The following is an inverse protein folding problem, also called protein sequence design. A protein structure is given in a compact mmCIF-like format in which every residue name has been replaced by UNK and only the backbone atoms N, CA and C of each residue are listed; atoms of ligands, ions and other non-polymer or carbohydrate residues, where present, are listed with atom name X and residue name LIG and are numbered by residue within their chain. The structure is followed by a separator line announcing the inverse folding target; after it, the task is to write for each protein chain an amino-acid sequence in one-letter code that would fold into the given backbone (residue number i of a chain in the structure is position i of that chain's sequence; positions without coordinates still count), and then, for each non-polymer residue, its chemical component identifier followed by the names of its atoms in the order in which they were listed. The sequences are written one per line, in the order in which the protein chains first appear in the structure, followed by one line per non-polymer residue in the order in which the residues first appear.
data_IF_668126596582
#
_entry.id   IF_668126596582
#
_cell.length_a   1.000
_cell.length_b   1.000
_cell.length_c   1.000
_cell.angle_alpha   90.00
_cell.angle_beta   90.00
_cell.angle_gamma   90.00
#
_symmetry.space_group_name_H-M   'P 1'
#
loop_
_entity.id
_entity.type
_entity.pdbx_description
1 polymer ?
#
# COMPACT_ATOMS: atom_id res chain seq x y z
N UNK A 1 -19.64 -2.94 -46.08
CA UNK A 1 -19.09 -3.37 -44.91
C UNK A 1 -19.84 -3.00 -43.07
N UNK A 2 -20.78 -4.23 -43.19
CA UNK A 2 -21.59 -3.96 -42.12
C UNK A 2 -21.20 -4.41 -40.56
N UNK A 3 -20.33 -3.89 -40.16
CA UNK A 3 -20.10 -4.22 -39.33
C UNK A 3 -20.08 -3.18 -37.90
N UNK A 4 -20.81 -2.93 -37.11
CA UNK A 4 -21.42 -2.42 -35.24
C UNK A 4 -20.37 -2.76 -34.66
N UNK A 5 -19.52 -1.73 -34.13
CA UNK A 5 -19.15 -1.82 -32.44
C UNK A 5 -19.68 -0.78 -31.68
N UNK A 6 -19.29 -1.01 -30.42
CA UNK A 6 -19.83 -0.61 -29.55
C UNK A 6 -18.90 -0.53 -28.08
N UNK A 7 -18.73 0.17 -27.61
CA UNK A 7 -17.59 0.83 -26.17
C UNK A 7 -18.75 1.08 -24.90
N UNK A 8 -18.01 0.15 -23.82
CA UNK A 8 -18.83 0.62 -22.08
C UNK A 8 -17.58 1.28 -21.42
N UNK A 9 -17.76 1.60 -20.29
CA UNK A 9 -16.27 2.26 -19.49
C UNK A 9 -17.07 0.75 -18.18
N UNK A 10 -16.31 -0.21 -18.41
CA UNK A 10 -16.29 -1.13 -17.56
C UNK A 10 -15.67 -0.91 -16.19
N UNK A 11 -14.71 0.01 -16.30
CA UNK A 11 -13.58 0.40 -15.37
C UNK A 11 -12.97 1.80 -14.56
N UNK A 12 -12.80 2.45 -13.76
CA UNK A 12 -12.64 3.91 -13.50
C UNK A 12 -11.92 4.00 -12.18
N UNK A 13 -11.21 4.29 -11.94
CA UNK A 13 -10.90 4.63 -10.38
C UNK A 13 -9.89 6.26 -10.09
N UNK A 14 -9.92 6.33 -9.42
CA UNK A 14 -9.10 8.20 -9.17
C UNK A 14 -7.46 7.27 -8.53
N UNK A 15 -6.75 8.00 -9.08
CA UNK A 15 -5.50 7.64 -8.31
C UNK A 15 -5.17 8.20 -7.28
N UNK A 16 -4.39 7.88 -6.26
CA UNK A 16 -4.19 7.91 -4.97
C UNK A 16 -3.42 9.42 -4.97
N UNK A 17 -4.82 9.78 -4.25
CA UNK A 17 -4.59 11.56 -3.79
C UNK A 17 -3.62 11.25 -2.12
N UNK A 18 -2.21 11.91 -2.56
CA UNK A 18 -1.11 11.65 -1.02
C UNK A 18 -1.93 12.64 0.41
N UNK A 19 -0.93 12.69 1.58
CA UNK A 19 -1.13 13.05 2.21
C UNK A 19 0.22 12.93 3.14
N UNK A 20 1.27 14.41 2.79
CA UNK A 20 2.14 14.45 3.46
C UNK A 20 2.38 14.41 4.91
N UNK A 21 1.23 14.83 5.57
CA UNK A 21 1.07 15.49 7.15
C UNK A 21 0.66 13.79 7.69
N UNK A 22 0.22 12.90 7.46
CA UNK A 22 -0.05 11.62 7.35
C UNK A 22 1.27 10.44 7.17
N UNK A 23 2.18 11.08 5.65
CA UNK A 23 3.35 10.13 5.62
C UNK A 23 3.87 10.43 6.60
N UNK A 24 4.64 11.87 6.53
CA UNK A 24 5.31 11.92 7.67
C UNK A 24 4.96 11.30 9.38
N UNK A 25 3.83 11.17 9.48
CA UNK A 25 3.67 10.33 10.87
C UNK A 25 3.89 9.14 11.09
N UNK A 26 3.76 8.40 9.77
CA UNK A 26 3.56 6.92 9.84
C UNK A 26 5.17 6.63 9.34
N UNK A 27 5.36 7.19 8.86
CA UNK A 27 7.29 7.29 8.69
C UNK A 27 7.81 7.36 10.27
N UNK A 28 7.70 8.29 11.09
CA UNK A 28 8.45 8.53 12.36
C UNK A 28 7.72 7.11 12.98
N UNK A 29 6.72 6.53 13.14
CA UNK A 29 6.24 5.57 13.53
C UNK A 29 7.13 4.13 12.89
N UNK A 30 7.17 3.97 11.79
CA UNK A 30 8.01 3.42 11.37
C UNK A 30 9.83 3.09 11.89
N UNK A 31 10.26 4.73 11.99
CA UNK A 31 11.63 4.89 12.56
C UNK A 31 11.21 4.06 13.79
N UNK A 32 10.46 4.49 14.74
CA UNK A 32 10.81 3.82 15.83
C UNK A 32 10.72 2.42 16.11
N UNK A 33 9.77 1.69 15.17
CA UNK A 33 8.94 0.57 15.03
C UNK A 33 10.75 -0.39 14.40
N UNK A 34 11.27 -0.19 13.86
CA UNK A 34 12.11 -0.50 12.66
C UNK A 34 11.98 -1.63 12.09
N UNK A 35 12.62 -2.33 11.27
CA UNK A 35 12.79 -3.27 10.43
C UNK A 35 12.83 -4.54 11.22
N UNK A 36 12.81 -5.97 10.92
CA UNK A 36 12.75 -7.36 11.14
C UNK A 36 13.49 -7.76 11.07
N UNK A 37 14.35 -8.48 12.02
CA UNK A 37 15.42 -9.68 12.48
C UNK A 37 14.72 -10.88 11.88
N UNK A 38 15.64 -11.68 11.03
CA UNK A 38 15.73 -13.01 11.08
C UNK A 38 16.22 -14.15 11.72
N UNK A 39 15.25 -14.84 12.24
CA UNK A 39 15.90 -15.82 12.91
C UNK A 39 17.03 -17.04 12.20
N UNK A 40 17.58 -17.96 12.61
CA UNK A 40 18.80 -18.73 11.58
C UNK A 40 17.52 -19.80 10.65
N UNK A 41 16.34 -19.95 10.68
CA UNK A 41 15.16 -20.94 10.14
C UNK A 41 14.68 -19.86 8.88
N UNK A 42 14.65 -19.04 9.10
CA UNK A 42 13.80 -17.73 8.38
C UNK A 42 15.15 -16.94 7.47
N UNK A 43 16.09 -16.96 7.84
CA UNK A 43 17.03 -16.54 7.36
C UNK A 43 17.51 -17.86 6.05
N UNK A 44 17.55 -19.35 6.74
CA UNK A 44 18.26 -20.13 5.52
C UNK A 44 17.04 -19.77 4.68
N UNK A 45 15.81 -19.60 5.09
CA UNK A 45 14.78 -19.74 4.05
C UNK A 45 14.73 -18.49 3.07
N UNK A 46 14.95 -17.45 3.50
CA UNK A 46 15.23 -16.24 2.41
C UNK A 46 16.37 -15.96 1.82
N UNK A 47 17.58 -17.34 2.27
CA UNK A 47 18.06 -17.02 1.07
C UNK A 47 18.30 -18.16 0.31
N UNK A 48 17.58 -18.67 0.42
CA UNK A 48 17.52 -19.81 -0.53
C UNK A 48 16.10 -19.02 -1.80
N UNK A 49 15.02 -18.29 -1.15
CA UNK A 49 14.55 -17.38 -2.05
C UNK A 49 15.06 -16.63 -2.87
N UNK A 50 15.93 -15.80 -2.45
CA UNK A 50 17.01 -15.23 -2.81
C UNK A 50 17.96 -15.69 -3.74
N UNK A 51 18.80 -16.28 -3.63
CA UNK A 51 19.40 -17.12 -4.75
C UNK A 51 18.63 -18.20 -6.16
N UNK A 52 17.37 -18.70 -5.70
CA UNK A 52 16.59 -18.83 -7.00
C UNK A 52 16.07 -17.49 -7.74
N UNK A 53 15.89 -16.49 -7.01
CA UNK A 53 15.66 -15.38 -7.93
C UNK A 53 17.29 -14.48 -8.43
N UNK A 54 18.41 -15.65 -8.74
CA UNK A 54 19.62 -14.67 -8.48
C UNK A 54 20.28 -13.69 -8.34
N UNK A 55 19.75 -13.36 -7.31
CA UNK A 55 19.61 -12.11 -6.67
C UNK A 55 21.22 -12.32 -5.59
N UNK A 56 21.64 -10.88 -5.47
CA UNK A 56 22.65 -11.32 -4.28
C UNK A 56 22.49 -11.24 -2.78
N UNK A 57 22.69 -12.48 -2.24
CA UNK A 57 22.35 -12.13 -0.10
C UNK A 57 22.33 -10.93 0.24
N UNK A 58 23.29 -10.04 0.03
CA UNK A 58 22.98 -8.46 0.86
C UNK A 58 22.09 -7.72 0.40
N UNK A 59 21.25 -8.37 -0.11
CA UNK A 59 19.72 -7.55 -0.50
C UNK A 59 18.72 -8.01 0.96
N UNK A 60 19.56 -9.42 1.72
CA UNK A 60 18.64 -9.22 2.95
C UNK A 60 18.48 -8.49 4.03
N UNK A 61 20.14 -7.59 3.47
CA UNK A 61 19.90 -6.42 4.55
C UNK A 61 18.76 -4.66 4.87
N UNK A 62 17.97 -5.28 3.75
CA UNK A 62 16.53 -4.25 3.76
C UNK A 62 15.55 -4.49 4.47
N UNK A 63 15.71 -5.92 4.96
CA UNK A 63 14.64 -6.22 5.80
C UNK A 63 14.94 -5.35 7.32
N UNK A 64 16.21 -5.08 7.51
CA UNK A 64 16.07 -4.14 9.06
C UNK A 64 16.59 -2.71 8.98
N UNK A 65 16.69 -2.01 7.85
CA UNK A 65 16.28 -1.17 7.47
C UNK A 65 14.89 0.00 7.11
N UNK A 66 15.37 0.91 7.20
CA UNK A 66 13.81 1.92 7.10
C UNK A 66 14.80 3.02 6.03
N UNK A 67 14.10 2.95 5.06
CA UNK A 67 13.78 3.71 4.06
C UNK A 67 13.63 5.02 4.54
N UNK A 68 14.55 6.42 3.97
CA UNK A 68 13.97 7.63 4.48
C UNK A 68 12.79 7.99 3.39
N UNK A 69 11.45 8.77 4.34
CA UNK A 69 10.43 9.10 3.50
C UNK A 69 10.81 9.70 2.01
N UNK A 70 10.56 9.14 1.06
CA UNK A 70 10.41 10.05 -0.31
C UNK A 70 9.88 11.26 -0.68
N UNK A 71 10.05 12.25 -1.47
CA UNK A 71 9.06 12.94 -2.27
C UNK A 71 8.36 12.42 -2.84
N UNK A 72 7.27 13.05 -2.93
CA UNK A 72 6.16 12.80 -3.88
C UNK A 72 6.30 12.77 -5.15
N UNK A 73 6.56 11.82 -6.51
CA UNK A 73 6.34 11.93 -7.77
C UNK A 73 5.32 11.33 -8.61
N UNK A 74 5.29 11.80 -9.89
CA UNK A 74 3.76 11.33 -10.31
C UNK A 74 3.14 10.13 -10.47
N UNK A 75 2.72 9.34 -10.73
CA UNK A 75 2.33 7.90 -10.65
C UNK A 75 2.79 7.74 -12.22
N UNK A 76 3.91 6.19 -12.24
CA UNK A 76 4.46 5.88 -13.71
C UNK A 76 2.93 4.89 -13.79
N UNK A 77 2.16 4.54 -13.03
CA UNK A 77 1.11 3.47 -13.39
C UNK A 77 1.50 2.47 -12.30
N UNK A 78 1.28 0.79 -12.79
CA UNK A 78 1.37 -0.87 -12.18
C UNK A 78 0.68 -0.81 -11.27
N UNK A 79 -0.13 0.11 -10.35
CA UNK A 79 -0.29 -0.34 -9.25
C UNK A 79 -1.95 -0.75 -9.20
N UNK A 80 -2.95 -1.40 -8.82
CA UNK A 80 -4.57 -1.06 -8.80
C UNK A 80 -5.21 -1.54 -7.90
N UNK A 81 -5.51 0.00 -6.69
CA UNK A 81 -6.48 -0.39 -5.57
C UNK A 81 -7.42 0.60 -5.58
N UNK A 82 -8.91 0.05 -4.96
CA UNK A 82 -10.19 0.46 -4.65
C UNK A 82 -9.56 2.05 -3.22
N UNK A 83 -8.08 2.06 -2.66
CA UNK A 83 -7.77 2.81 -1.94
C UNK A 83 -7.95 4.20 -2.90
N UNK A 84 -7.76 4.43 -3.64
CA UNK A 84 -7.35 5.17 -4.58
C UNK A 84 -8.87 6.45 -4.71
N UNK A 85 -9.69 5.42 -4.86
CA UNK A 85 -11.17 6.40 -4.72
C UNK A 85 -11.43 6.87 -3.24
N UNK A 86 -11.08 6.11 -2.37
CA UNK A 86 -11.01 5.94 -0.51
C UNK A 86 -10.00 7.82 -0.33
N UNK A 87 -9.31 7.88 -1.01
CA UNK A 87 -8.07 9.08 -0.60
C UNK A 87 -8.62 10.47 -1.26
N UNK A 88 -10.02 10.35 -2.41
CA UNK A 88 -10.32 11.90 -2.63
C UNK A 88 -11.84 11.90 -1.49
N UNK A 89 -11.64 11.07 -0.94
CA UNK A 89 -13.10 11.11 0.10
C UNK A 89 -12.72 11.52 1.33
N UNK A 90 -12.00 10.68 1.97
CA UNK A 90 -10.96 10.85 3.36
C UNK A 90 -9.27 11.21 2.90
N UNK A 91 -8.86 11.94 4.67
CA UNK A 91 -7.70 11.86 4.43
C UNK A 91 -7.08 10.06 4.34
N UNK A 92 -5.91 9.66 3.70
CA UNK A 92 -5.46 8.27 3.54
C UNK A 92 -3.57 8.38 3.53
N UNK A 93 -3.23 7.27 4.40
CA UNK A 93 -2.07 6.44 4.24
C UNK A 93 -1.98 5.59 3.95
N UNK A 94 -0.59 5.26 3.17
CA UNK A 94 -0.27 3.81 3.20
C UNK A 94 1.38 3.60 3.15
N UNK A 95 1.41 2.81 4.04
CA UNK A 95 3.25 2.09 4.10
C UNK A 95 3.40 1.13 3.48
N UNK A 96 4.38 0.40 3.32
CA UNK A 96 5.36 -0.37 3.17
C UNK A 96 6.31 -1.17 4.29
N UNK A 97 6.22 -2.55 4.52
CA UNK A 97 7.01 -3.16 5.69
C UNK A 97 7.52 -4.47 4.93
N UNK A 98 8.80 -5.09 5.39
CA UNK A 98 9.20 -6.49 5.41
C UNK A 98 8.21 -7.44 5.63
N UNK A 99 7.31 -7.74 4.73
CA UNK A 99 5.80 -8.51 4.65
C UNK A 99 7.30 -9.72 4.11
N UNK A 100 7.65 -9.24 2.87
CA UNK A 100 8.55 -10.13 1.47
C UNK A 100 9.85 -10.79 1.66
N UNK A 101 10.16 -11.34 1.45
CA UNK A 101 11.93 -11.44 0.79
C UNK A 101 12.26 -10.49 -0.24
N UNK A 102 13.21 -9.93 0.22
CA UNK A 102 14.07 -8.89 -0.89
C UNK A 102 13.93 -9.09 -2.43
N UNK A 103 13.61 -8.66 -3.01
CA UNK A 103 13.70 -9.21 -4.62
C UNK A 103 12.48 -9.80 -4.90
N UNK A 104 11.33 -10.49 -4.26
CA UNK A 104 10.20 -11.13 -4.72
C UNK A 104 9.28 -10.27 -5.55
N UNK A 105 8.90 -10.35 -6.66
CA UNK A 105 7.83 -9.71 -7.45
C UNK A 105 6.34 -9.81 -6.48
N UNK A 106 5.40 -8.82 -7.04
CA UNK A 106 4.12 -8.74 -6.38
C UNK A 106 3.63 -10.10 -6.82
N UNK A 107 2.42 -10.64 -6.39
CA UNK A 107 1.97 -11.69 -7.33
C UNK A 107 2.81 -13.20 -7.33
N UNK A 108 3.55 -13.13 -6.35
CA UNK A 108 4.62 -14.57 -6.52
C UNK A 108 4.60 -15.38 -5.86
N UNK A 109 5.08 -17.13 -6.06
CA UNK A 109 4.63 -17.95 -5.30
C UNK A 109 5.89 -17.75 -4.07
N UNK A 110 7.06 -17.41 -4.40
CA UNK A 110 7.78 -16.73 -3.44
C UNK A 110 7.23 -15.55 -1.96
N UNK A 111 6.50 -14.62 -2.56
CA UNK A 111 5.65 -14.31 -1.49
C UNK A 111 4.71 -15.02 -0.97
N UNK A 112 3.77 -15.73 -1.53
CA UNK A 112 3.00 -16.53 -1.05
C UNK A 112 3.84 -18.01 -0.04
N UNK A 113 5.26 -17.97 -0.25
CA UNK A 113 5.72 -19.13 0.30
C UNK A 113 5.92 -18.54 2.05
N UNK A 114 6.51 -16.78 1.33
CA UNK A 114 7.05 -16.26 2.91
C UNK A 114 6.02 -15.74 3.47
N UNK A 115 5.26 -15.57 3.02
CA UNK A 115 3.73 -15.42 4.30
C UNK A 115 3.13 -16.40 5.01
N UNK A 116 3.06 -17.43 4.41
CA UNK A 116 2.36 -18.73 5.30
C UNK A 116 3.77 -19.25 6.03
N UNK A 117 4.79 -18.56 6.14
CA UNK A 117 5.96 -18.69 7.63
C UNK A 117 6.14 -18.09 8.39
N UNK A 118 7.09 -17.87 9.55
CA UNK A 118 6.76 -16.78 10.45
C UNK A 118 7.39 -15.14 10.14
N UNK A 119 8.20 -15.16 8.84
CA UNK A 119 8.41 -14.33 8.09
C UNK A 119 7.06 -13.07 8.20
N UNK A 120 6.26 -13.89 7.16
CA UNK A 120 4.78 -13.17 7.06
C UNK A 120 4.28 -12.80 8.37
N UNK A 121 4.45 -13.59 9.74
CA UNK A 121 3.61 -13.27 10.87
C UNK A 121 4.66 -12.05 11.37
N UNK A 122 5.85 -11.96 11.57
CA UNK A 122 6.67 -10.94 11.77
C UNK A 122 6.43 -9.78 10.79
N UNK A 123 6.30 -9.76 9.63
CA UNK A 123 5.46 -9.01 9.19
C UNK A 123 4.82 -7.85 9.31
N UNK A 124 3.33 -8.70 9.53
CA UNK A 124 2.31 -8.79 10.04
C UNK A 124 2.53 -8.31 11.52
N UNK A 125 3.26 -8.27 12.25
CA UNK A 125 3.41 -8.16 13.83
C UNK A 125 3.91 -6.33 13.80
N UNK A 126 4.98 -6.31 12.55
CA UNK A 126 5.80 -5.12 12.54
C UNK A 126 4.92 -3.96 12.17
N UNK A 127 3.89 -4.40 11.08
CA UNK A 127 2.97 -3.30 10.41
C UNK A 127 1.90 -2.86 11.34
N UNK A 128 1.01 -3.99 12.49
CA UNK A 128 0.66 -3.81 13.40
C UNK A 128 0.63 -2.81 14.07
N UNK A 129 2.33 -2.93 14.67
CA UNK A 129 2.74 -1.66 15.48
C UNK A 129 2.49 -0.22 14.95
N UNK A 130 3.35 -0.51 13.48
CA UNK A 130 2.92 0.80 13.00
C UNK A 130 1.82 1.55 13.12
N UNK A 131 0.58 0.87 13.02
CA UNK A 131 -0.68 1.09 12.50
C UNK A 131 -1.39 2.00 13.91
N UNK A 132 -0.63 0.79 14.83
CA UNK A 132 -0.91 1.26 16.43
C UNK A 132 -0.50 2.63 16.66
N UNK A 133 0.81 2.42 16.27
CA UNK A 133 1.59 3.74 17.34
C UNK A 133 0.51 4.98 16.57
N UNK A 134 0.29 4.89 15.13
CA UNK A 134 0.28 6.15 14.31
C UNK A 134 -1.52 6.61 14.66
N UNK A 135 -2.45 5.37 15.10
CA UNK A 135 -3.51 5.36 15.36
C UNK A 135 -3.94 5.99 16.94
N UNK A 136 -2.59 5.33 18.05
CA UNK A 136 -2.57 6.45 19.16
C UNK A 136 -2.09 7.94 18.79
N UNK A 137 -0.89 8.36 17.86
CA UNK A 137 -0.98 10.07 18.02
C UNK A 137 -1.83 10.40 17.02
N UNK A 138 -2.95 9.83 16.27
CA UNK A 138 -4.07 10.48 15.63
C UNK A 138 -5.39 10.68 16.89
N UNK A 139 -5.36 9.95 18.19
CA UNK A 139 -6.35 9.95 19.10
C UNK A 139 -6.08 10.81 19.86
N UNK A 140 -4.86 10.68 20.15
CA UNK A 140 -4.48 11.63 21.55
C UNK A 140 -3.71 12.81 20.93
N UNK A 141 -3.57 13.46 19.63
CA UNK A 141 -2.99 15.13 19.31
C UNK A 141 -4.23 15.16 18.17
N UNK A 142 -5.57 16.03 18.72
CA UNK A 142 -6.35 16.12 17.49
C UNK A 142 -5.36 17.13 16.40
N UNK A 143 -4.50 18.31 17.23
CA UNK A 143 -3.84 18.50 16.00
C UNK A 143 -3.55 18.57 14.79
N UNK A 144 -2.91 16.79 14.59
CA UNK A 144 -2.40 16.21 13.60
C UNK A 144 -3.58 15.81 12.70
N UNK A 145 -4.50 15.44 13.20
CA UNK A 145 -5.61 15.15 12.51
C UNK A 145 -6.23 16.55 11.28
N UNK A 146 -6.22 18.04 12.41
CA UNK A 146 -6.79 18.80 11.79
C UNK A 146 -5.39 19.45 10.49
N UNK A 147 -4.47 18.95 10.78
CA UNK A 147 -3.25 19.51 10.23
C UNK A 147 -3.38 18.53 8.57
N UNK A 148 -3.69 17.45 8.87
CA UNK A 148 -4.04 16.38 7.42
C UNK A 148 -5.08 16.51 7.16
N UNK A 149 -6.27 16.50 7.72
CA UNK A 149 -6.98 17.54 7.22
C UNK A 149 -7.52 18.58 6.18
N UNK A 150 -6.93 19.72 6.90
CA UNK A 150 -6.11 21.03 6.36
C UNK A 150 -5.48 20.60 4.25
N UNK A 151 -4.17 20.06 5.02
CA UNK A 151 -3.86 19.56 3.66
C UNK A 151 -4.88 18.56 2.89
N UNK A 152 -5.42 17.69 3.36
CA UNK A 152 -6.31 16.79 2.31
C UNK A 152 -7.25 18.36 1.25
N UNK A 153 -7.95 18.77 2.08
CA UNK A 153 -8.85 19.72 1.91
C UNK A 153 -8.01 20.83 0.39
N UNK A 154 -7.01 21.06 0.86
CA UNK A 154 -5.97 22.01 -0.15
C UNK A 154 -6.06 21.17 -1.13
N UNK A 155 -5.45 19.79 -1.42
CA UNK A 155 -5.01 19.09 -1.95
C UNK A 155 -5.97 18.31 -2.75
N UNK A 156 -6.92 18.58 -2.08
CA UNK A 156 -8.40 17.88 -3.38
C UNK A 156 -9.32 18.79 -4.07
N UNK A 157 -8.90 20.06 -3.48
CA UNK A 157 -9.70 21.44 -4.03
C UNK A 157 -11.08 21.14 -3.25
N UNK A 158 -11.43 22.62 -3.13
CA UNK A 158 -12.53 23.05 -2.27
C UNK A 158 -13.61 22.56 -3.10
N UNK A 159 -14.21 22.95 -4.40
CA UNK A 159 -15.01 22.60 -4.89
C UNK A 159 -15.09 20.83 -5.28
N UNK A 160 -14.43 20.34 -5.06
CA UNK A 160 -14.13 18.72 -5.32
C UNK A 160 -15.50 18.14 -4.83
N UNK A 161 -16.22 17.24 -5.84
CA UNK A 161 -17.28 16.33 -5.35
C UNK A 161 -17.11 15.28 -6.22
N UNK A 162 -16.95 13.94 -5.32
CA UNK A 162 -16.73 12.31 -5.61
C UNK A 162 -17.52 12.33 -6.11
N UNK A 163 -17.29 11.82 -7.97
CA UNK A 163 -18.14 11.08 -9.16
C UNK A 163 -17.10 10.10 -9.24
N UNK A 164 -17.76 8.80 -9.38
CA UNK A 164 -17.78 7.51 -9.56
C UNK A 164 -17.47 7.59 -11.44
N UNK A 165 -16.13 7.20 -11.68
CA UNK A 165 -15.57 7.32 -13.12
C UNK A 165 -16.33 6.09 -13.87
N UNK A 166 -16.93 5.27 -13.25
CA UNK A 166 -17.91 4.15 -13.43
C UNK A 166 -19.63 5.40 -14.41
N UNK A 167 -19.71 6.11 -13.77
CA UNK A 167 -21.02 7.05 -13.90
C UNK A 167 -21.93 6.46 -13.30
N UNK A 168 -23.13 6.14 -13.76
CA UNK A 168 -24.29 5.48 -13.08
C UNK A 168 -24.91 4.15 -13.79
N UNK A 169 -23.13 3.41 -13.71
CA UNK A 169 -23.15 1.85 -13.89
C UNK A 169 -24.08 1.34 -12.75
N UNK A 170 -24.73 -0.19 -12.91
CA UNK A 170 -25.02 -0.26 -11.75
C UNK A 170 -23.88 -1.30 -11.12
N UNK A 171 -23.61 -1.60 -9.83
CA UNK A 171 -22.44 -2.64 -9.79
C UNK A 171 -23.04 -4.47 -10.28
N UNK A 172 -21.92 -4.31 -10.39
CA UNK A 172 -22.05 -5.60 -11.57
C UNK A 172 -21.77 -7.06 -10.38
N UNK A 173 -22.95 -6.80 -9.61
CA UNK A 173 -22.95 -8.41 -8.64
C UNK A 173 -22.97 -9.45 -9.01
N UNK A 174 -23.81 -9.76 -10.04
CA UNK A 174 -24.20 -10.79 -10.84
C UNK A 174 -22.59 -11.51 -11.38
N UNK A 175 -22.02 -11.23 -11.42
CA UNK A 175 -20.51 -11.32 -12.43
C UNK A 175 -20.59 -12.75 -12.83
N UNK A 176 -20.45 -13.43 -11.79
CA UNK A 176 -19.85 -14.87 -11.66
C UNK A 176 -21.60 -15.84 -11.23
N UNK A 177 -22.27 -15.25 -11.42
CA UNK A 177 -23.88 -16.20 -11.65
C UNK A 177 -24.06 -16.64 -13.33
N UNK A 178 -23.75 -17.76 -13.10
CA UNK A 178 -24.48 -18.65 -14.75
C UNK A 178 -25.45 -18.10 -14.80
N UNK A 179 -25.82 -17.57 -16.03
CA UNK A 179 -27.13 -17.55 -16.45
C UNK A 179 -27.42 -18.78 -17.00
#
# INVERSE_FOLDING_TARGET
TQTTVTSEIISGFYEKLGNKKLATLAQQNLEIVGGIKYDARERAFAEEIVKGLGSDLSTLKAVEEIKPLKEETPSLGGASSDVGDVSWNVPVVSFGTAVFVPGSAGHSWQNVAADGSTIGTKGLLNAAKVFSLTAIDLYTNPKLVSEAKAEFEERRGKDFKYISLLGNRAPALDYRVKK
#
